data_IF_000111021783
#
_entry.id   IF_000111021783
#
_cell.length_a   1.000
_cell.length_b   1.000
_cell.length_c   1.000
_cell.angle_alpha   90.00
_cell.angle_beta   90.00
_cell.angle_gamma   90.00
#
_symmetry.space_group_name_H-M   'P 1'
#
loop_
_entity.id
_entity.type
_entity.pdbx_description
1 polymer ?
#
# COMPACT_ATOMS: atom_id res chain seq x y z
N UNK A 1 21.50 -5.40 0.39
CA UNK A 1 19.82 -5.50 0.43
C UNK A 1 19.43 -4.51 -0.20
N UNK A 2 18.51 -3.99 -1.20
CA UNK A 2 18.21 -2.67 -1.47
C UNK A 2 16.86 -2.36 -0.79
N UNK A 3 16.56 -0.92 -1.16
CA UNK A 3 15.33 -0.37 0.02
C UNK A 3 14.23 -1.10 -0.02
N UNK A 4 13.83 -1.89 -1.54
CA UNK A 4 12.57 -2.57 -1.55
C UNK A 4 12.83 -3.77 -1.19
N UNK A 5 14.02 -4.24 -0.72
CA UNK A 5 13.66 -5.67 0.21
C UNK A 5 13.50 -5.36 1.61
N UNK A 6 13.91 -4.42 2.61
CA UNK A 6 13.63 -3.73 3.70
C UNK A 6 11.73 -3.17 3.58
N UNK A 7 11.26 -2.54 2.48
CA UNK A 7 9.82 -2.32 2.19
C UNK A 7 9.05 -3.54 2.24
N UNK A 8 9.48 -4.58 1.41
CA UNK A 8 8.61 -5.64 1.22
C UNK A 8 8.72 -6.39 2.49
N UNK A 9 9.77 -6.97 3.01
CA UNK A 9 9.38 -7.78 4.93
C UNK A 9 8.61 -6.65 5.45
N UNK A 10 8.81 -5.63 5.90
CA UNK A 10 7.63 -4.70 6.64
C UNK A 10 6.37 -4.88 6.29
N UNK A 11 5.81 -4.95 5.00
CA UNK A 11 4.39 -5.16 4.55
C UNK A 11 4.22 -6.51 3.72
N UNK A 12 3.86 -7.11 4.32
CA UNK A 12 3.62 -8.86 3.95
C UNK A 12 2.58 -8.55 2.79
N UNK A 13 1.61 -7.87 3.43
CA UNK A 13 0.16 -7.60 2.57
C UNK A 13 0.46 -7.00 1.15
N UNK A 14 1.51 -6.51 0.73
CA UNK A 14 2.15 -5.26 -0.07
C UNK A 14 2.81 -6.55 -1.02
N UNK A 15 2.89 -6.47 -2.47
CA UNK A 15 3.45 -7.41 -3.38
C UNK A 15 4.01 -6.16 -3.97
N UNK A 16 5.26 -5.65 -4.16
CA UNK A 16 6.11 -4.56 -4.37
C UNK A 16 6.91 -5.50 -5.45
N UNK A 17 7.17 -4.99 -6.82
CA UNK A 17 8.08 -5.39 -7.78
C UNK A 17 8.28 -4.01 -8.35
N UNK A 18 9.57 -4.05 -9.26
CA UNK A 18 10.21 -2.80 -10.07
C UNK A 18 9.87 -3.36 -11.75
N UNK A 19 9.14 -1.91 -12.27
CA UNK A 19 9.55 -2.33 -13.67
C UNK A 19 9.93 -2.38 -14.36
N UNK A 20 10.39 -2.83 -15.73
CA UNK A 20 11.42 -2.23 -16.78
C UNK A 20 11.76 -0.99 -16.66
N UNK A 21 10.96 0.11 -16.87
CA UNK A 21 11.03 1.62 -16.97
C UNK A 21 11.28 2.07 -15.54
N UNK A 22 12.08 0.90 -14.68
CA UNK A 22 12.57 1.66 -13.63
C UNK A 22 11.49 2.09 -12.42
N UNK A 23 10.30 2.51 -13.01
CA UNK A 23 8.90 2.74 -11.82
C UNK A 23 8.81 1.40 -11.04
N UNK A 24 8.87 1.88 -9.45
CA UNK A 24 8.37 1.27 -8.81
C UNK A 24 6.61 0.45 -8.16
N UNK A 25 6.31 -0.42 -8.26
CA UNK A 25 4.71 -1.12 -8.21
C UNK A 25 4.64 -1.85 -6.94
N UNK A 26 3.98 -1.21 -6.25
CA UNK A 26 2.80 -2.09 -4.65
C UNK A 26 1.50 -2.34 -5.10
N UNK A 27 1.24 -3.95 -5.61
CA UNK A 27 -0.20 -4.26 -5.24
C UNK A 27 -0.25 -5.00 -4.22
N UNK A 28 -1.86 -4.64 -3.55
CA UNK A 28 -1.96 -5.17 -2.65
C UNK A 28 -2.71 -6.88 -2.79
N UNK A 29 -2.24 -7.67 -1.63
CA UNK A 29 -2.63 -8.85 -1.53
C UNK A 29 -3.58 -9.10 -0.52
N UNK A 30 -4.76 -9.28 -1.00
CA UNK A 30 -6.15 -9.31 -0.16
C UNK A 30 -7.66 -7.80 -0.44
N UNK A 31 -8.57 -8.24 0.02
CA UNK A 31 -9.35 -7.76 -0.32
C UNK A 31 -9.73 -6.46 0.85
N UNK A 32 -9.90 -5.39 0.81
CA UNK A 32 -10.36 -3.91 1.21
C UNK A 32 -11.85 -3.92 1.68
N UNK A 33 -12.34 -3.72 2.71
CA UNK A 33 -13.88 -3.72 2.89
C UNK A 33 -14.04 -2.27 1.97
N UNK A 34 -15.30 -2.29 1.96
CA UNK A 34 -15.97 -0.94 0.80
C UNK A 34 -16.12 0.29 1.14
N UNK A 35 -15.66 0.68 3.07
CA UNK A 35 -15.31 2.08 3.71
C UNK A 35 -13.65 1.92 3.21
N UNK A 36 -12.89 1.26 3.26
CA UNK A 36 -11.59 1.74 2.67
C UNK A 36 -11.43 2.55 1.68
N UNK A 37 -12.48 1.28 0.04
CA UNK A 37 -12.36 1.98 -1.26
C UNK A 37 -12.98 3.24 -0.78
N UNK A 38 -13.83 3.53 -0.14
CA UNK A 38 -14.52 5.15 -0.46
C UNK A 38 -14.06 6.18 0.55
N UNK A 39 -12.90 5.54 0.95
CA UNK A 39 -11.51 7.03 1.61
C UNK A 39 -10.85 6.61 1.00
N UNK A 40 -10.45 6.12 -0.73
CA UNK A 40 -9.94 6.58 -1.14
C UNK A 40 -8.50 5.37 -1.08
N UNK A 41 -8.97 4.00 -0.50
CA UNK A 41 -7.88 3.24 -0.51
C UNK A 41 -6.98 2.96 -2.02
N UNK A 42 -6.28 2.77 -2.45
CA UNK A 42 -5.55 2.14 -3.76
C UNK A 42 -5.25 0.66 -3.61
N UNK A 43 -5.36 -0.08 -4.32
CA UNK A 43 -5.20 -1.74 -4.40
C UNK A 43 -3.65 -1.05 -5.02
N UNK A 44 -3.45 -0.48 -5.72
CA UNK A 44 -2.49 -0.79 -6.60
C UNK A 44 -1.27 1.07 -6.56
N UNK A 45 -0.45 1.11 -6.21
CA UNK A 45 0.27 2.08 -5.87
C UNK A 45 1.61 1.73 -7.16
N UNK A 46 1.80 2.85 -7.92
CA UNK A 46 2.82 3.21 -8.26
C UNK A 46 4.09 4.76 -7.96
N UNK A 47 5.26 4.62 -7.77
CA UNK A 47 6.09 5.39 -7.33
C UNK A 47 7.31 5.02 -8.87
N UNK A 48 7.97 6.39 -8.55
CA UNK A 48 9.58 6.69 -9.35
C UNK A 48 10.27 5.75 -8.79
N UNK A 49 10.54 6.50 -7.24
CA UNK A 49 11.30 6.12 -6.56
C UNK A 49 10.93 4.65 -4.49
N UNK A 50 11.93 4.28 -4.27
CA UNK A 50 11.08 3.04 -3.40
C UNK A 50 10.61 4.46 -1.92
N UNK A 51 11.33 5.86 -1.91
CA UNK A 51 10.63 6.32 -0.35
C UNK A 51 9.56 7.25 -0.85
N UNK A 52 9.13 6.94 -1.82
CA UNK A 52 7.86 7.43 -2.50
C UNK A 52 6.91 6.18 -2.73
N UNK A 53 7.29 5.30 -2.65
CA UNK A 53 6.20 4.02 -2.52
C UNK A 53 5.99 3.85 -0.94
N UNK A 54 7.15 3.81 -0.12
CA UNK A 54 6.51 3.33 1.18
C UNK A 54 6.12 4.65 2.19
N UNK A 55 5.90 6.26 1.45
CA UNK A 55 5.26 7.22 1.73
C UNK A 55 3.81 6.77 1.85
N UNK A 56 3.87 6.64 -0.08
CA UNK A 56 2.23 6.41 -0.05
C UNK A 56 1.99 4.81 0.82
N UNK A 57 2.65 3.94 0.97
CA UNK A 57 2.22 2.22 1.29
C UNK A 57 1.57 3.12 2.92
N UNK A 58 2.54 3.73 3.19
CA UNK A 58 2.03 4.32 4.69
C UNK A 58 0.34 5.21 5.08
N UNK A 59 0.68 6.02 3.79
CA UNK A 59 -0.68 6.70 4.06
C UNK A 59 -1.69 5.25 3.59
N UNK A 60 -1.66 4.87 2.84
CA UNK A 60 -2.79 3.28 2.80
C UNK A 60 -3.04 3.22 3.93
N UNK A 61 -1.96 2.36 4.53
CA UNK A 61 -2.35 2.12 5.94
C UNK A 61 -3.12 2.94 6.91
N UNK A 62 -2.83 3.97 6.87
CA UNK A 62 -3.74 5.36 7.95
C UNK A 62 -4.73 5.26 7.28
N UNK A 63 -5.33 5.00 6.23
CA UNK A 63 -6.55 5.19 5.52
C UNK A 63 -7.53 4.16 6.11
N UNK A 64 -6.36 2.76 5.99
CA UNK A 64 -7.23 1.51 6.68
C UNK A 64 -7.38 1.15 7.87
N UNK A 65 -6.37 2.03 8.88
CA UNK A 65 -6.47 1.70 10.04
C UNK A 65 -8.01 3.45 10.56
N UNK A 66 -7.98 3.83 9.58
CA UNK A 66 -9.56 5.06 10.09
C UNK A 66 -10.44 4.60 9.41
N UNK A 67 -10.27 3.75 7.91
CA UNK A 67 -11.88 3.02 7.45
C UNK A 67 -12.48 2.20 8.73
N UNK A 68 -11.36 1.38 9.31
CA UNK A 68 -11.60 0.09 10.51
C UNK A 68 -12.40 0.78 11.27
N UNK A 69 -11.96 1.42 12.21
CA UNK A 69 -12.48 2.26 12.96
C UNK A 69 -13.60 2.67 12.60
N UNK A 70 -13.91 3.27 11.52
CA UNK A 70 -15.44 3.76 10.69
C UNK A 70 -16.39 2.95 10.74
N UNK A 71 -16.00 1.50 10.36
CA UNK A 71 -16.46 0.22 9.96
C UNK A 71 -17.15 -0.19 10.64
N UNK A 72 -16.08 -0.55 11.96
CA UNK A 72 -16.37 -1.19 13.52
C UNK A 72 -17.97 -0.34 14.01
N UNK A 73 -18.29 0.25 13.27
CA UNK A 73 -19.63 0.74 14.31
C UNK A 73 -20.79 0.77 13.37
N UNK A 74 -21.37 -1.16 13.17
CA UNK A 74 -22.13 -1.96 12.83
C UNK A 74 -22.77 -3.06 13.87
#
# INVERSE_FOLDING_TARGET
MTAADDIARFRADWIIWRSDLGRWWATRRGTIGLDAIRMGCAMTLDADDPETLAAELAAQERLLAAAAEKGGAH
#
